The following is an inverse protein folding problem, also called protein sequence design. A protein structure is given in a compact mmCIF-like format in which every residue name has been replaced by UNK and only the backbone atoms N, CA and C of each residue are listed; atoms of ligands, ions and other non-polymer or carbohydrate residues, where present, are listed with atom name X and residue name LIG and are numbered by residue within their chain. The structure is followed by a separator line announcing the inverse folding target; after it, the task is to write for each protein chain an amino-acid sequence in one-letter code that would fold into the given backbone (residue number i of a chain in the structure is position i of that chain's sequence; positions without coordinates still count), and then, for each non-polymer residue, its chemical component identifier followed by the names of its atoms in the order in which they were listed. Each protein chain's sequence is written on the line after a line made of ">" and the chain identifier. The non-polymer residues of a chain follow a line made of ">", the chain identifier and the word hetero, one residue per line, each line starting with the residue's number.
data_IF_203312622823
#
_entry.id   IF_203312622823
#
_cell.length_a   1.000
_cell.length_b   1.000
_cell.length_c   1.000
_cell.angle_alpha   90.00
_cell.angle_beta   90.00
_cell.angle_gamma   90.00
#
_symmetry.space_group_name_H-M   'P 1'
#
loop_
_entity.id
_entity.type
_entity.pdbx_description
1 polymer ?
#
# COMPACT_ATOMS: atom_id res chain seq x y z
N UNK A 1 -7.28 -25.69 -24.70
CA UNK A 1 -8.04 -24.45 -25.11
C UNK A 1 -6.70 -23.76 -25.18
N UNK A 2 -5.77 -23.43 -26.12
CA UNK A 2 -4.78 -22.51 -25.24
C UNK A 2 -4.89 -21.58 -24.57
N UNK A 3 -3.68 -20.45 -24.41
CA UNK A 3 -3.74 -19.73 -22.98
C UNK A 3 -4.58 -18.26 -23.69
N UNK A 4 -4.13 -18.32 -24.96
CA UNK A 4 -4.94 -16.79 -25.28
C UNK A 4 -6.38 -17.12 -25.79
N UNK A 5 -6.92 -18.24 -25.83
CA UNK A 5 -8.49 -18.63 -26.17
C UNK A 5 -8.69 -18.46 -24.67
N UNK A 6 -8.39 -18.78 -23.59
CA UNK A 6 -8.94 -18.72 -22.36
C UNK A 6 -8.54 -17.06 -21.45
N UNK A 7 -7.62 -16.54 -22.15
CA UNK A 7 -7.54 -15.28 -21.94
C UNK A 7 -8.73 -14.55 -22.58
N UNK A 8 -8.70 -14.66 -23.80
CA UNK A 8 -10.14 -14.22 -24.73
C UNK A 8 -10.94 -14.00 -23.27
N UNK A 9 -11.93 -15.29 -23.40
CA UNK A 9 -12.76 -15.80 -22.42
C UNK A 9 -12.91 -14.74 -21.40
N UNK A 10 -12.40 -14.88 -20.54
CA UNK A 10 -11.86 -14.24 -19.20
C UNK A 10 -11.71 -13.01 -19.25
N UNK A 11 -11.31 -11.82 -20.45
CA UNK A 11 -11.18 -10.42 -20.84
C UNK A 11 -12.91 -10.42 -21.24
N UNK A 12 -13.80 -10.99 -21.86
CA UNK A 12 -14.90 -11.13 -22.47
C UNK A 12 -15.85 -11.13 -21.12
N UNK A 13 -15.35 -11.58 -20.34
CA UNK A 13 -16.34 -11.45 -19.04
C UNK A 13 -15.61 -9.98 -18.36
N UNK A 14 -14.62 -9.95 -18.26
CA UNK A 14 -14.38 -8.88 -17.31
C UNK A 14 -14.43 -7.39 -18.27
N UNK A 15 -14.96 -7.46 -19.20
CA UNK A 15 -15.42 -6.13 -19.93
C UNK A 15 -16.65 -5.69 -20.04
N UNK A 16 -17.65 -6.88 -19.11
CA UNK A 16 -18.88 -6.25 -18.92
C UNK A 16 -19.12 -6.21 -17.40
N UNK A 17 -17.86 -5.49 -16.93
CA UNK A 17 -17.75 -5.04 -15.04
C UNK A 17 -18.54 -3.86 -15.24
N UNK A 18 -19.13 -2.99 -14.52
CA UNK A 18 -19.45 -1.77 -14.35
C UNK A 18 -18.54 -0.46 -13.80
N UNK A 19 -17.62 -1.19 -13.01
CA UNK A 19 -16.82 -0.51 -12.63
C UNK A 19 -15.72 0.17 -14.48
N UNK A 20 -15.56 -0.64 -15.00
CA UNK A 20 -14.70 -0.06 -16.09
C UNK A 20 -15.05 0.87 -17.44
N UNK A 21 -16.43 1.22 -17.17
CA UNK A 21 -16.97 2.54 -17.62
C UNK A 21 -16.66 3.72 -16.55
N UNK A 22 -16.40 3.16 -15.22
CA UNK A 22 -16.14 4.69 -14.75
C UNK A 22 -14.63 5.01 -14.37
N UNK A 23 -13.91 4.27 -14.83
CA UNK A 23 -12.35 4.37 -15.04
C UNK A 23 -11.78 4.91 -16.64
N UNK A 24 -12.76 4.90 -17.55
CA UNK A 24 -12.23 5.55 -18.69
C UNK A 24 -12.81 6.63 -19.52
N UNK A 25 -13.85 7.55 -18.58
CA UNK A 25 -14.60 8.61 -19.43
C UNK A 25 -12.93 9.62 -19.95
N UNK A 26 -13.09 10.39 -21.08
CA UNK A 26 -11.85 10.94 -21.95
C UNK A 26 -10.60 9.73 -21.70
N UNK A 27 -10.77 8.64 -21.64
CA UNK A 27 -9.95 8.11 -22.24
C UNK A 27 -9.84 7.67 -23.71
N UNK A 28 -9.14 7.69 -24.62
CA UNK A 28 -9.33 6.71 -26.28
C UNK A 28 -7.88 6.48 -26.29
N UNK A 29 -8.22 4.99 -26.07
CA UNK A 29 -6.38 4.17 -26.78
C UNK A 29 -7.01 2.54 -27.17
N UNK A 30 -5.77 2.16 -27.81
CA UNK A 30 -6.06 0.93 -27.91
C UNK A 30 -4.86 0.14 -27.31
N UNK A 31 -5.46 -1.01 -26.62
CA UNK A 31 -4.86 -1.89 -26.07
C UNK A 31 -4.33 -3.16 -26.51
N UNK A 32 -2.79 -3.84 -26.92
CA UNK A 32 -2.93 -4.82 -27.20
C UNK A 32 -2.47 -6.04 -26.32
N UNK A 33 -2.66 -7.29 -26.67
CA UNK A 33 -2.62 -8.25 -25.64
C UNK A 33 -2.18 -9.53 -26.57
N UNK A 34 -0.78 -9.56 -26.14
CA UNK A 34 0.02 -10.79 -27.12
C UNK A 34 0.21 -12.05 -26.15
N UNK A 35 0.09 -13.28 -26.44
CA UNK A 35 0.07 -14.33 -25.90
C UNK A 35 1.03 -15.27 -26.81
N UNK A 36 2.49 -15.48 -26.95
CA UNK A 36 3.56 -15.34 -27.76
C UNK A 36 3.17 -15.02 -29.15
N UNK A 37 2.73 -15.81 -30.06
CA UNK A 37 2.54 -15.45 -31.60
C UNK A 37 1.12 -14.41 -31.69
N UNK A 38 -0.16 -15.27 -30.94
CA UNK A 38 -0.90 -14.53 -31.07
C UNK A 38 -1.35 -13.04 -30.09
N UNK A 39 -2.20 -12.37 -31.31
CA UNK A 39 -2.73 -11.08 -30.67
C UNK A 39 -3.95 -10.73 -30.30
N UNK A 40 -4.33 -10.44 -29.79
CA UNK A 40 -6.01 -9.68 -29.53
C UNK A 40 -6.05 -8.49 -28.69
N UNK A 41 -6.77 -7.25 -29.55
CA UNK A 41 -6.88 -5.59 -28.83
C UNK A 41 -8.49 -5.53 -28.20
N UNK A 42 -7.90 -4.52 -27.29
CA UNK A 42 -8.91 -4.08 -26.98
C UNK A 42 -9.28 -2.41 -27.04
N UNK A 43 -10.24 -1.98 -27.99
CA UNK A 43 -10.40 -0.20 -27.77
C UNK A 43 -11.13 -0.12 -26.61
N UNK A 44 -10.51 0.96 -25.69
CA UNK A 44 -11.20 1.71 -24.87
C UNK A 44 -11.57 3.03 -25.19
N UNK A 45 -13.09 3.62 -25.26
CA UNK A 45 -13.15 5.00 -25.77
C UNK A 45 -14.81 5.25 -25.29
N UNK A 46 -15.54 6.63 -24.91
CA UNK A 46 -16.20 7.14 -24.83
C UNK A 46 -16.58 6.20 -23.65
N UNK A 47 -15.84 5.69 -22.61
CA UNK A 47 -16.58 4.88 -21.06
C UNK A 47 -16.66 3.50 -21.76
N UNK A 48 -16.34 2.77 -23.08
CA UNK A 48 -16.42 1.55 -23.35
C UNK A 48 -15.49 0.80 -23.50
N UNK A 49 -15.28 -0.57 -22.65
CA UNK A 49 -13.82 -1.39 -22.96
C UNK A 49 -14.57 -2.49 -24.04
N UNK A 50 -14.32 -2.32 -25.34
CA UNK A 50 -14.80 -3.80 -26.52
C UNK A 50 -13.49 -4.45 -26.78
N UNK A 51 -13.71 -5.33 -26.95
CA UNK A 51 -12.78 -6.54 -28.14
C UNK A 51 -12.86 -5.81 -29.60
N UNK A 52 -11.68 -6.10 -30.54
CA UNK A 52 -11.06 -4.98 -31.60
C UNK A 52 -10.40 -5.84 -32.04
N UNK A 53 -10.90 -7.24 -32.40
CA UNK A 53 -9.63 -8.00 -33.12
C UNK A 53 -8.46 -8.35 -33.17
N UNK A 54 -7.11 -8.01 -33.96
CA UNK A 54 -5.83 -8.47 -34.20
C UNK A 54 -5.63 -6.81 -34.63
N UNK A 55 -5.71 -5.57 -34.41
CA UNK A 55 -4.87 -4.18 -34.94
C UNK A 55 -3.71 -4.39 -34.25
N UNK A 56 -2.78 -4.16 -35.82
CA UNK A 56 -1.74 -3.71 -35.38
C UNK A 56 -0.98 -2.33 -34.68
N UNK A 57 -2.30 -1.44 -34.91
CA UNK A 57 -1.80 0.33 -34.01
C UNK A 57 -2.47 0.81 -33.34
N UNK A 58 -1.54 -0.62 -32.05
CA UNK A 58 -2.15 -0.57 -30.39
C UNK A 58 -0.71 0.94 -29.78
N UNK A 59 -1.84 1.28 -28.66
CA UNK A 59 -1.40 2.55 -27.95
C UNK A 59 -0.51 1.88 -26.93
N UNK A 60 -0.62 0.90 -26.44
CA UNK A 60 -0.05 0.10 -25.27
C UNK A 60 -0.23 -1.32 -25.45
N UNK A 61 1.32 -2.03 -25.25
CA UNK A 61 1.16 -3.79 -26.15
C UNK A 61 1.78 -4.16 -24.45
N UNK A 62 1.01 -5.16 -24.45
CA UNK A 62 1.27 -5.89 -23.01
C UNK A 62 1.47 -7.11 -23.87
N UNK A 63 2.76 -7.95 -23.85
CA UNK A 63 3.28 -9.03 -24.18
C UNK A 63 3.69 -10.19 -23.76
N UNK A 64 3.79 -11.25 -23.71
CA UNK A 64 4.75 -12.32 -22.69
C UNK A 64 4.38 -14.03 -23.68
N UNK A 65 5.24 -14.78 -22.98
CA UNK A 65 4.85 -15.85 -23.77
C UNK A 65 3.90 -16.86 -23.19
N UNK A 66 3.34 -17.93 -23.46
CA UNK A 66 2.14 -18.67 -23.38
C UNK A 66 2.22 -19.22 -22.12
N UNK A 67 3.44 -19.59 -21.56
CA UNK A 67 3.62 -19.95 -19.96
C UNK A 67 3.61 -19.08 -19.05
N UNK A 68 3.73 -17.44 -19.49
CA UNK A 68 3.54 -16.64 -18.60
C UNK A 68 1.93 -16.48 -17.98
N UNK A 69 0.87 -16.13 -19.47
CA UNK A 69 0.31 -16.18 -19.08
C UNK A 69 -0.93 -17.25 -19.01
N UNK A 70 -0.12 -18.85 -18.74
CA UNK A 70 -0.82 -19.85 -18.20
C UNK A 70 -0.78 -19.70 -16.78
N UNK A 71 0.62 -18.92 -15.93
CA UNK A 71 0.43 -18.11 -14.73
C UNK A 71 -0.51 -17.62 -14.54
N UNK A 72 -1.12 -16.67 -15.32
CA UNK A 72 -1.82 -15.14 -14.77
C UNK A 72 -3.49 -16.14 -14.64
N UNK A 73 -3.72 -16.88 -15.39
CA UNK A 73 -4.80 -17.69 -15.31
C UNK A 73 -4.74 -18.90 -14.35
N UNK A 74 -3.76 -19.33 -13.44
CA UNK A 74 -3.93 -20.11 -11.68
C UNK A 74 -4.57 -19.06 -11.06
N UNK A 75 -5.11 -20.24 -10.39
CA UNK A 75 -6.36 -19.59 -9.36
C UNK A 75 -6.07 -20.44 -7.55
N UNK A 76 -5.00 -19.64 -7.10
CA UNK A 76 -4.43 -17.96 -7.41
C UNK A 76 -3.45 -18.21 -8.26
N UNK A 77 -3.15 -17.15 -9.04
CA UNK A 77 -1.82 -17.12 -9.50
C UNK A 77 -0.57 -16.54 -8.17
N UNK A 78 0.64 -17.02 -9.37
CA UNK A 78 1.52 -17.06 -8.35
C UNK A 78 2.04 -15.28 -8.17
N UNK A 79 2.56 -15.21 -7.07
CA UNK A 79 3.42 -13.93 -6.77
C UNK A 79 3.75 -12.67 -8.15
N UNK A 80 3.72 -11.91 -8.57
CA UNK A 80 4.10 -11.25 -10.13
C UNK A 80 3.01 -11.58 -11.28
N UNK A 81 2.26 -12.40 -11.28
CA UNK A 81 1.48 -12.53 -12.11
C UNK A 81 -0.58 -12.73 -11.83
N UNK A 82 -0.21 -11.29 -10.55
CA UNK A 82 -1.92 -11.31 -10.42
C UNK A 82 -2.46 -9.73 -10.44
N UNK A 83 -1.56 -8.80 -11.24
CA UNK A 83 -1.95 -7.45 -11.28
C UNK A 83 -1.23 -6.96 -12.62
N UNK A 84 -2.10 -5.64 -13.14
CA UNK A 84 -0.99 -5.43 -14.28
C UNK A 84 0.10 -4.82 -13.83
N UNK A 85 -0.07 -3.69 -12.73
CA UNK A 85 1.16 -2.93 -12.18
C UNK A 85 2.57 -4.16 -11.35
N UNK A 86 2.10 -4.83 -11.50
CA UNK A 86 3.00 -6.59 -10.81
C UNK A 86 3.23 -7.32 -12.41
N UNK A 87 2.61 -7.09 -13.72
CA UNK A 87 3.34 -7.27 -14.49
C UNK A 87 4.21 -6.37 -15.23
N UNK A 88 4.45 -5.34 -15.19
CA UNK A 88 5.23 -4.23 -15.30
C UNK A 88 6.22 -4.16 -14.38
N UNK A 89 6.62 -4.27 -13.67
CA UNK A 89 7.43 -3.52 -12.14
C UNK A 89 7.94 -4.85 -11.98
N UNK A 90 7.46 -5.57 -11.88
CA UNK A 90 8.05 -7.33 -10.91
C UNK A 90 7.84 -8.21 -11.90
N UNK A 91 7.97 -8.55 -13.17
CA UNK A 91 8.12 -9.82 -13.75
C UNK A 91 8.49 -9.37 -15.27
N UNK A 92 9.69 -10.09 -15.28
CA UNK A 92 10.69 -9.83 -16.06
C UNK A 92 10.00 -10.75 -16.96
N UNK A 93 8.82 -11.88 -17.13
CA UNK A 93 8.41 -12.42 -18.60
C UNK A 93 7.24 -11.52 -19.33
N UNK A 94 7.00 -10.35 -18.79
CA UNK A 94 6.65 -9.49 -19.09
C UNK A 94 6.91 -8.48 -20.10
N UNK A 95 6.53 -7.75 -21.20
CA UNK A 95 7.01 -6.66 -21.84
C UNK A 95 5.85 -5.57 -22.05
N UNK A 96 5.95 -4.31 -21.80
CA UNK A 96 5.41 -2.99 -21.78
C UNK A 96 6.17 -1.99 -22.29
N UNK A 97 5.29 -2.24 -23.73
CA UNK A 97 5.58 -1.05 -24.48
C UNK A 97 4.19 -0.29 -25.25
N UNK A 98 4.88 0.93 -25.67
CA UNK A 98 3.48 2.32 -25.90
C UNK A 98 4.06 3.56 -25.29
N UNK A 99 2.79 4.38 -25.32
CA UNK A 99 3.25 5.98 -24.92
C UNK A 99 3.43 5.98 -23.42
N UNK A 100 4.08 6.38 -22.52
CA UNK A 100 4.27 6.22 -21.19
C UNK A 100 2.99 6.93 -20.27
N UNK A 101 2.69 8.06 -21.16
CA UNK A 101 1.35 8.59 -20.80
C UNK A 101 0.10 7.91 -21.01
N UNK A 102 -0.13 7.02 -21.97
CA UNK A 102 -1.40 6.48 -22.33
C UNK A 102 -1.17 5.28 -21.47
N UNK A 103 -0.20 4.47 -21.28
CA UNK A 103 0.01 3.60 -19.97
C UNK A 103 -0.59 4.08 -19.17
N UNK A 104 0.00 5.11 -18.49
CA UNK A 104 -0.54 5.92 -17.42
C UNK A 104 -2.23 6.39 -16.90
N UNK A 105 -2.14 6.90 -18.43
CA UNK A 105 -4.13 6.28 -18.25
C UNK A 105 -4.82 5.54 -18.11
N UNK A 106 -4.40 4.91 -19.14
CA UNK A 106 -4.73 3.56 -19.09
C UNK A 106 -5.06 2.30 -18.26
N UNK A 107 -3.69 2.32 -16.91
CA UNK A 107 -3.60 1.82 -15.73
C UNK A 107 -4.89 1.29 -14.79
N UNK A 108 -5.48 2.79 -14.65
CA UNK A 108 -6.90 2.28 -13.73
C UNK A 108 -8.21 1.32 -14.54
N UNK A 109 -8.44 1.13 -15.68
CA UNK A 109 -8.90 0.32 -16.35
C UNK A 109 -8.26 -1.45 -16.64
N UNK A 110 -6.74 -0.93 -16.95
CA UNK A 110 -6.14 -2.67 -16.97
C UNK A 110 -5.76 -2.79 -15.61
N UNK A 111 -5.54 -2.50 -15.00
CA UNK A 111 -5.66 -2.80 -13.08
C UNK A 111 -7.19 -3.85 -12.94
N UNK A 112 -8.21 -2.84 -12.95
CA UNK A 112 -9.90 -3.18 -12.54
C UNK A 112 -9.95 -5.17 -13.48
N UNK A 113 -9.41 -4.55 -14.95
CA UNK A 113 -9.49 -5.68 -15.77
C UNK A 113 -9.00 -7.09 -15.55
N UNK A 114 -7.70 -6.72 -14.97
CA UNK A 114 -6.60 -7.79 -14.75
C UNK A 114 -7.14 -8.36 -13.59
N UNK A 115 -7.57 -7.49 -12.14
CA UNK A 115 -8.09 -8.35 -11.31
C UNK A 115 -9.09 -9.07 -11.39
N UNK A 116 -10.35 -9.02 -12.21
CA UNK A 116 -11.12 -9.96 -13.00
C UNK A 116 -10.68 -11.63 -13.68
N UNK A 117 -9.82 -10.63 -14.78
CA UNK A 117 -9.07 -12.17 -15.80
C UNK A 117 -8.60 -12.68 -14.39
N UNK A 118 -7.62 -12.73 -13.31
CA UNK A 118 -7.06 -13.13 -12.47
C UNK A 118 -8.01 -14.35 -11.49
N UNK A 119 -9.27 -13.58 -11.19
CA UNK A 119 -10.54 -14.24 -10.89
C UNK A 119 -10.37 -15.23 -9.80
N UNK A 120 -9.33 -14.73 -8.71
CA UNK A 120 -9.18 -15.64 -7.30
C UNK A 120 -10.13 -15.22 -5.99
N UNK A 121 -10.93 -16.29 -5.61
CA UNK A 121 -11.46 -16.24 -4.43
C UNK A 121 -10.92 -15.33 -3.09
N UNK A 122 -11.40 -14.72 -1.98
CA UNK A 122 -10.47 -14.05 -0.95
C UNK A 122 -10.25 -15.13 0.05
N UNK A 123 -9.02 -15.00 0.71
CA UNK A 123 -8.55 -15.27 1.88
C UNK A 123 -10.37 -15.47 3.02
N UNK A 124 -10.35 -17.13 3.51
CA UNK A 124 -11.16 -17.13 4.57
C UNK A 124 -10.63 -16.74 5.90
N UNK A 125 -11.38 -15.34 6.59
CA UNK A 125 -10.69 -15.45 7.64
C UNK A 125 -12.14 -15.21 8.69
N UNK A 126 -11.77 -15.77 10.38
CA UNK A 126 -13.14 -15.35 10.93
C UNK A 126 -13.66 -13.81 11.19
N UNK A 127 -14.86 -13.97 11.44
CA UNK A 127 -15.17 -12.51 11.35
C UNK A 127 -14.69 -11.82 12.59
N UNK A 128 -14.34 -10.71 12.56
CA UNK A 128 -14.03 -9.98 13.60
C UNK A 128 -15.08 -9.01 13.99
N UNK A 129 -15.29 -9.08 15.72
CA UNK A 129 -16.47 -7.83 15.95
C UNK A 129 -15.77 -6.60 15.66
N UNK A 130 -16.62 -5.97 15.44
CA UNK A 130 -16.27 -4.34 15.09
C UNK A 130 -17.32 -3.13 15.08
N UNK A 131 -17.26 -2.31 16.14
CA UNK A 131 -17.95 -1.26 16.76
C UNK A 131 -17.36 0.12 15.82
N UNK A 132 -17.72 0.97 14.92
CA UNK A 132 -17.41 1.91 13.89
C UNK A 132 -18.12 3.15 15.51
N UNK A 133 -19.08 2.97 16.42
CA UNK A 133 -18.84 4.09 17.13
C UNK A 133 -18.23 4.22 18.29
N UNK A 134 -17.18 3.34 18.54
CA UNK A 134 -15.99 3.53 19.67
C UNK A 134 -14.61 4.52 18.70
N UNK A 135 -14.73 4.95 17.80
CA UNK A 135 -14.04 5.10 17.34
C UNK A 135 -13.82 6.95 17.17
N UNK A 136 -13.10 7.80 17.69
CA UNK A 136 -13.42 9.27 18.36
C UNK A 136 -12.18 10.21 17.26
N UNK A 137 -12.48 10.65 16.60
CA UNK A 137 -12.23 11.85 15.74
C UNK A 137 -11.63 12.69 16.67
N UNK A 138 -10.27 13.60 16.40
CA UNK A 138 -9.98 14.67 17.42
C UNK A 138 -9.07 15.27 16.67
N UNK A 139 -9.01 16.60 16.51
CA UNK A 139 -7.77 17.55 16.38
C UNK A 139 -7.01 18.04 17.81
N UNK A 140 -5.68 18.21 17.58
CA UNK A 140 -4.55 18.10 18.86
C UNK A 140 -3.74 19.36 18.17
N UNK A 141 -3.07 20.26 18.63
CA UNK A 141 -1.89 20.97 18.14
C UNK A 141 -0.65 20.42 18.93
N UNK A 142 0.05 20.44 17.83
CA UNK A 142 1.49 19.77 18.28
C UNK A 142 2.43 20.46 17.76
N UNK A 143 3.43 20.90 18.50
CA UNK A 143 4.55 21.57 18.51
C UNK A 143 5.47 21.02 17.73
N UNK A 144 6.58 21.15 16.38
CA UNK A 144 6.95 20.82 16.22
C UNK A 144 7.86 21.81 15.36
N UNK A 145 9.44 21.47 16.08
CA UNK A 145 10.72 22.38 15.63
C UNK A 145 10.19 23.29 15.34
N UNK A 146 9.60 24.27 17.20
CA UNK A 146 8.56 25.55 17.05
C UNK A 146 7.27 26.08 16.14
N UNK A 147 6.77 24.85 15.44
CA UNK A 147 6.18 25.38 14.39
C UNK A 147 5.11 24.64 14.77
N UNK A 148 3.76 25.10 14.87
CA UNK A 148 2.49 24.59 15.60
C UNK A 148 1.54 23.46 14.09
N UNK A 149 1.08 22.40 14.44
CA UNK A 149 0.73 21.72 13.48
C UNK A 149 -0.60 21.46 14.02
N UNK A 150 -1.83 20.99 12.91
CA UNK A 150 -2.99 20.97 13.72
C UNK A 150 -3.27 19.17 13.28
N UNK A 151 -2.52 18.86 13.91
CA UNK A 151 -2.85 16.98 13.37
C UNK A 151 -4.30 16.40 14.05
N UNK A 152 -5.09 15.74 12.87
CA UNK A 152 -6.18 15.02 13.17
C UNK A 152 -5.56 13.36 13.72
N UNK A 153 -6.57 13.26 14.59
CA UNK A 153 -6.37 11.76 14.56
C UNK A 153 -7.15 10.93 15.10
N UNK A 154 -7.55 9.71 14.98
CA UNK A 154 -8.75 8.94 15.40
C UNK A 154 -7.96 8.22 16.78
N UNK A 155 -8.61 7.85 17.81
CA UNK A 155 -8.31 7.19 19.04
C UNK A 155 -9.82 6.10 19.10
N UNK A 156 -9.65 4.87 19.94
CA UNK A 156 -10.19 3.69 20.69
C UNK A 156 -9.59 3.03 21.93
N UNK A 157 -10.18 2.66 22.40
CA UNK A 157 -10.39 1.79 23.84
C UNK A 157 -9.02 2.72 24.58
N UNK A 158 -8.38 1.92 25.52
CA UNK A 158 -7.92 2.13 26.75
C UNK A 158 -7.23 1.04 27.12
N UNK A 159 -5.78 1.81 27.60
CA UNK A 159 -5.18 0.74 28.06
C UNK A 159 -3.12 0.59 27.04
N UNK A 160 -2.78 -0.01 26.70
CA UNK A 160 -1.06 -0.02 26.16
C UNK A 160 -1.34 1.25 24.91
N UNK A 161 -0.66 2.00 24.79
CA UNK A 161 -0.59 3.05 23.76
C UNK A 161 -0.42 2.19 21.99
N UNK A 162 -0.59 2.02 21.25
CA UNK A 162 -0.50 1.72 20.04
C UNK A 162 -0.79 2.91 19.20
N UNK A 163 0.34 3.72 18.57
CA UNK A 163 0.74 4.41 17.18
C UNK A 163 0.59 3.77 16.49
N UNK A 164 -0.74 4.20 15.15
CA UNK A 164 -0.57 3.84 13.72
C UNK A 164 0.13 4.71 12.68
N UNK A 165 1.01 4.22 12.43
CA UNK A 165 1.23 5.40 11.00
C UNK A 165 1.03 4.55 9.89
N UNK A 166 0.58 5.54 9.07
CA UNK A 166 -0.03 5.11 7.99
C UNK A 166 0.96 5.23 5.99
N UNK A 167 0.68 4.44 5.46
CA UNK A 167 1.85 4.22 3.83
C UNK A 167 1.77 5.90 3.06
N UNK A 168 2.70 5.77 2.59
CA UNK A 168 2.88 6.96 1.33
C UNK A 168 1.82 7.52 0.55
N UNK A 169 1.27 8.35 0.40
CA UNK A 169 -0.11 8.88 -0.20
C UNK A 169 -1.37 8.52 0.01
N UNK A 170 -1.62 7.75 1.68
CA UNK A 170 -2.62 7.72 2.76
C UNK A 170 -2.71 8.52 3.91
N UNK A 171 -3.98 8.09 4.69
CA UNK A 171 -4.18 8.71 6.02
C UNK A 171 -4.45 7.52 7.04
N UNK A 172 -4.80 7.88 7.97
CA UNK A 172 -5.02 7.11 9.04
C UNK A 172 -6.44 6.10 9.17
N UNK A 173 -7.05 6.45 8.22
CA UNK A 173 -8.19 5.66 7.48
C UNK A 173 -8.01 5.02 7.49
N UNK A 174 -6.72 3.92 6.97
CA UNK A 174 -6.35 2.67 6.78
C UNK A 174 -6.22 1.83 8.12
N UNK A 175 -6.12 2.57 8.96
CA UNK A 175 -6.40 2.00 10.56
C UNK A 175 -7.38 1.81 10.86
N UNK A 176 -8.31 2.43 10.20
CA UNK A 176 -10.24 1.88 10.45
C UNK A 176 -10.08 0.71 11.17
N UNK A 177 -9.94 -0.37 10.28
CA UNK A 177 -10.27 -1.65 10.71
C UNK A 177 -9.95 -2.11 12.06
N UNK A 178 -8.39 -1.65 12.09
CA UNK A 178 -7.93 -1.77 13.87
C UNK A 178 -8.36 -1.31 15.41
N UNK A 179 -9.00 -0.35 15.01
CA UNK A 179 -9.50 1.21 15.97
C UNK A 179 -10.81 0.45 16.12
N UNK A 180 -11.28 0.14 15.07
CA UNK A 180 -12.85 -0.53 15.48
C UNK A 180 -13.45 -1.96 15.81
N UNK A 181 -12.04 -2.83 16.08
CA UNK A 181 -11.85 -4.03 16.25
C UNK A 181 -12.01 -3.88 18.22
N UNK A 182 -13.23 -4.41 18.68
CA UNK A 182 -13.61 -4.27 19.82
C UNK A 182 -12.30 -5.39 21.03
N UNK A 183 -12.14 -6.27 19.99
CA UNK A 183 -10.87 -7.35 20.79
C UNK A 183 -9.80 -6.42 21.30
N UNK A 184 -8.99 -5.65 20.11
CA UNK A 184 -7.77 -4.47 20.23
C UNK A 184 -8.17 -3.46 21.20
N UNK A 185 -9.30 -2.83 21.22
CA UNK A 185 -9.80 -1.57 22.04
C UNK A 185 -9.88 -2.08 23.58
N UNK A 186 -10.59 -3.36 24.04
CA UNK A 186 -10.12 -3.58 25.14
C UNK A 186 -9.20 -3.92 25.66
N UNK A 187 -8.28 -3.93 25.41
CA UNK A 187 -6.75 -3.72 26.75
C UNK A 187 -5.85 -2.69 25.84
N UNK A 188 -6.01 -2.26 24.75
CA UNK A 188 -4.83 -0.95 24.07
C UNK A 188 -6.21 0.46 23.34
N UNK A 189 -4.99 1.17 23.87
CA UNK A 189 -5.08 2.68 23.31
C UNK A 189 -4.82 2.61 21.82
N UNK A 190 -5.80 2.48 20.94
CA UNK A 190 -5.21 2.17 19.72
C UNK A 190 -5.50 4.04 19.25
N UNK A 191 -4.55 4.72 18.40
CA UNK A 191 -4.24 5.75 17.99
C UNK A 191 -3.67 6.03 16.54
N UNK A 192 -4.40 6.72 15.80
CA UNK A 192 -3.96 6.68 14.27
C UNK A 192 -4.12 7.85 13.94
N UNK A 193 -2.88 8.37 13.31
CA UNK A 193 -2.88 10.07 12.88
C UNK A 193 -3.02 10.05 11.07
N UNK A 194 -3.73 11.54 10.91
CA UNK A 194 -3.30 11.86 9.94
C UNK A 194 -1.36 12.92 10.14
N UNK A 195 -1.11 12.59 9.29
CA UNK A 195 0.37 13.53 9.14
C UNK A 195 0.21 14.86 8.38
N UNK A 196 0.90 15.85 9.11
CA UNK A 196 0.70 16.93 8.02
C UNK A 196 0.80 16.77 6.59
N UNK A 197 0.18 17.44 5.96
CA UNK A 197 -0.21 17.00 4.25
C UNK A 197 -1.60 16.15 4.33
N UNK A 198 -2.18 14.87 4.91
CA UNK A 198 -2.88 14.08 4.90
C UNK A 198 -4.09 14.15 5.33
N UNK A 199 -4.74 13.42 5.13
CA UNK A 199 -6.10 13.44 5.42
C UNK A 199 -6.76 14.34 5.54
N UNK A 200 -7.21 15.01 7.37
CA UNK A 200 -7.97 15.76 7.65
C UNK A 200 -6.68 16.94 8.72
N UNK A 201 -5.72 16.48 8.83
CA UNK A 201 -4.43 17.21 8.99
C UNK A 201 -4.01 18.47 7.94
N UNK A 202 -4.22 19.25 8.07
CA UNK A 202 -3.67 20.51 7.25
C UNK A 202 -1.71 20.71 6.89
N UNK A 203 -1.29 20.89 5.93
CA UNK A 203 -0.12 21.44 6.27
C UNK A 203 -0.14 22.62 7.12
N UNK A 204 1.73 22.45 7.70
CA UNK A 204 1.51 23.24 8.68
C UNK A 204 1.21 24.98 8.22
N UNK A 205 1.27 25.76 9.41
CA UNK A 205 0.34 26.99 9.12
C UNK A 205 1.33 28.17 8.43
N UNK A 206 2.98 27.84 8.44
CA UNK A 206 3.57 28.85 7.76
C UNK A 206 4.24 28.22 6.40
N UNK A 207 3.32 26.83 5.83
CA UNK A 207 3.29 26.24 4.41
C UNK A 207 2.80 27.70 3.35
N UNK A 208 3.89 28.08 2.92
CA UNK A 208 3.77 28.88 1.59
C UNK A 208 3.45 28.81 0.07
N UNK A 209 2.73 27.33 -0.29
CA UNK A 209 2.35 26.82 -1.22
C UNK A 209 3.59 26.05 -1.73
N UNK A 210 4.85 26.13 -1.07
CA UNK A 210 6.26 25.09 -1.77
C UNK A 210 6.14 23.53 -2.08
N UNK A 211 6.69 22.33 -2.66
CA UNK A 211 6.28 21.59 -3.41
C UNK A 211 6.39 20.84 -1.89
N UNK A 212 5.82 19.95 -1.15
CA UNK A 212 5.78 18.81 -0.06
C UNK A 212 6.88 17.85 -0.19
N UNK A 213 8.01 17.66 0.37
CA UNK A 213 8.88 16.95 0.08
C UNK A 213 9.29 16.10 1.66
N UNK A 214 8.81 14.91 1.80
CA UNK A 214 9.29 14.21 2.73
C UNK A 214 10.61 13.76 3.45
N UNK A 215 11.37 14.35 4.53
CA UNK A 215 12.97 13.75 4.23
C UNK A 215 12.69 12.46 6.07
N UNK A 216 14.07 12.18 6.11
CA UNK A 216 13.98 11.14 7.24
C UNK A 216 13.63 12.24 8.44
N UNK A 217 14.59 13.37 8.56
CA UNK A 217 14.50 13.83 9.71
C UNK A 217 13.09 14.66 9.77
N UNK A 218 12.53 15.01 8.70
CA UNK A 218 11.09 15.77 9.32
C UNK A 218 9.86 14.90 9.94
N UNK A 219 10.11 13.49 8.97
CA UNK A 219 9.42 12.67 9.85
C UNK A 219 9.40 12.51 10.63
N UNK A 220 10.98 12.10 11.14
CA UNK A 220 11.43 11.41 12.53
C UNK A 220 10.70 12.87 13.55
N UNK A 221 11.03 14.09 13.19
CA UNK A 221 10.73 14.94 13.92
C UNK A 221 9.04 14.88 14.35
N UNK A 222 8.12 15.02 13.59
CA UNK A 222 6.80 14.85 13.67
C UNK A 222 6.25 13.47 14.28
N UNK A 223 6.79 12.61 13.98
CA UNK A 223 7.07 11.11 14.86
C UNK A 223 6.84 11.25 16.39
N UNK A 224 8.07 11.95 16.63
CA UNK A 224 9.12 12.38 17.57
C UNK A 224 7.33 13.36 18.88
N UNK A 225 7.12 14.29 18.11
CA UNK A 225 6.46 15.72 18.53
C UNK A 225 4.91 14.32 19.08
N UNK A 226 4.48 13.55 18.06
CA UNK A 226 3.68 13.15 18.33
C UNK A 226 3.50 12.34 19.22
N UNK A 227 4.30 11.35 19.45
CA UNK A 227 4.80 10.35 20.90
C UNK A 227 4.74 11.19 22.55
N UNK A 228 5.45 12.78 21.85
CA UNK A 228 5.76 13.24 23.49
C UNK A 228 4.43 14.16 23.45
N UNK A 229 3.46 14.70 22.63
CA UNK A 229 2.68 15.75 22.60
C UNK A 229 1.16 14.81 22.75
N UNK A 230 1.09 13.77 21.89
CA UNK A 230 -0.39 13.23 21.69
C UNK A 230 -0.46 12.19 22.19
N UNK A 231 0.57 11.12 22.28
CA UNK A 231 0.42 9.88 22.95
C UNK A 231 0.73 10.12 23.91
N UNK A 232 1.78 10.79 25.07
CA UNK A 232 2.37 11.62 26.00
C UNK A 232 3.08 10.14 26.99
N UNK A 233 3.61 9.13 26.33
CA UNK A 233 3.80 7.98 26.83
C UNK A 233 5.26 7.12 25.98
N UNK A 234 5.74 5.74 26.40
CA UNK A 234 6.24 5.07 25.32
C UNK A 234 5.35 4.53 24.73
N UNK A 235 5.47 3.84 23.74
CA UNK A 235 4.06 3.10 22.74
C UNK A 235 4.63 2.35 21.67
N UNK A 236 3.24 1.11 21.91
CA UNK A 236 4.21 0.68 20.56
C UNK A 236 3.39 1.30 19.05
N UNK A 237 4.54 0.96 18.42
CA UNK A 237 4.44 2.05 16.71
C UNK A 237 4.07 0.82 15.90
N UNK A 238 3.19 0.63 15.34
CA UNK A 238 2.75 0.06 14.27
C UNK A 238 2.50 1.02 12.88
N UNK A 239 3.34 0.96 11.79
CA UNK A 239 3.74 1.34 10.59
C UNK A 239 3.69 0.45 9.42
N UNK A 240 3.20 0.72 8.03
CA UNK A 240 2.82 0.33 6.98
C UNK A 240 4.13 0.95 5.84
N UNK A 241 4.71 0.15 5.41
CA UNK A 241 5.47 0.25 3.95
C UNK A 241 6.24 1.81 4.28
N UNK A 242 5.74 2.87 4.35
CA UNK A 242 6.87 4.10 4.71
C UNK A 242 6.44 4.92 6.46
N UNK A 243 5.73 4.15 6.61
CA UNK A 243 5.30 4.10 7.94
C UNK A 243 6.19 3.03 9.16
N UNK A 244 6.59 1.80 8.24
CA UNK A 244 7.28 0.79 8.78
C UNK A 244 8.69 1.20 8.70
N UNK A 245 8.93 2.13 7.59
CA UNK A 245 10.36 2.90 7.36
C UNK A 245 10.64 3.75 8.81
N UNK A 246 9.51 4.47 9.17
CA UNK A 246 9.73 5.12 9.86
C UNK A 246 9.86 4.55 11.32
N UNK A 247 8.95 3.51 11.16
CA UNK A 247 9.01 2.38 12.48
C UNK A 247 11.10 1.65 13.12
N UNK A 248 11.67 2.21 11.95
CA UNK A 248 13.14 1.48 11.96
C UNK A 248 13.78 2.41 12.25
N UNK A 249 13.59 3.76 11.75
CA UNK A 249 14.04 5.05 12.37
C UNK A 249 14.17 5.32 13.68
N UNK A 250 12.61 5.65 13.70
CA UNK A 250 12.28 5.59 15.38
C UNK A 250 13.27 4.29 16.58
N UNK A 251 13.10 3.27 16.27
CA UNK A 251 13.49 2.51 17.17
C UNK A 251 15.54 2.74 16.98
N UNK A 252 15.99 2.68 15.82
CA UNK A 252 17.21 3.11 15.74
C UNK A 252 17.32 4.61 16.41
N UNK A 253 16.88 5.79 16.93
CA UNK A 253 16.98 6.69 17.25
C UNK A 253 16.50 7.57 17.88
N UNK A 254 15.23 6.78 18.53
CA UNK A 254 14.41 7.58 19.77
C UNK A 254 14.19 5.53 20.74
N UNK A 255 14.55 4.86 20.83
CA UNK A 255 14.43 3.89 21.43
C UNK A 255 13.56 4.31 23.07
N UNK A 256 13.76 5.31 23.67
CA UNK A 256 13.34 5.71 24.93
C UNK A 256 11.99 6.19 24.72
N UNK A 257 11.10 6.21 23.62
CA UNK A 257 9.91 6.71 23.29
C UNK A 257 9.13 5.40 22.83
N UNK A 258 9.83 4.33 23.13
CA UNK A 258 9.20 2.77 22.28
C UNK A 258 9.03 2.16 23.35
N UNK A 259 7.54 0.97 22.96
CA UNK A 259 7.80 0.25 23.88
C UNK A 259 8.27 -1.37 23.16
N UNK A 260 8.19 -1.20 21.34
CA UNK A 260 8.66 -1.59 20.49
C UNK A 260 7.79 -1.49 19.30
N UNK A 261 8.45 -2.40 18.07
CA UNK A 261 7.87 -1.36 16.92
C UNK A 261 7.34 -2.54 15.99
N UNK A 262 6.45 -2.76 15.32
CA UNK A 262 5.88 -3.71 14.71
C UNK A 262 5.63 -3.37 12.97
N UNK A 263 6.87 -3.48 12.23
CA UNK A 263 6.91 -2.92 10.83
C UNK A 263 6.44 -3.87 9.94
N UNK A 264 5.36 -3.46 9.09
CA UNK A 264 4.48 -3.91 8.37
C UNK A 264 4.82 -3.69 6.87
N UNK A 265 5.01 -4.65 6.35
CA UNK A 265 5.60 -4.63 5.07
C UNK A 265 6.73 -3.52 4.83
N UNK A 266 8.39 -4.17 5.36
CA UNK A 266 9.32 -2.98 5.65
C UNK A 266 9.86 -3.18 4.39
N UNK A 267 10.56 -1.63 4.08
CA UNK A 267 11.38 -2.06 3.25
C UNK A 267 12.60 -2.06 3.00
N UNK A 268 13.56 -3.33 1.83
CA UNK A 268 15.57 -3.15 2.47
C UNK A 268 15.08 -1.81 2.13
N UNK A 269 15.17 -1.68 0.28
CA UNK A 269 15.07 -0.14 -0.49
C UNK A 269 13.93 -0.57 -1.29
N UNK A 270 13.40 0.48 -1.45
CA UNK A 270 11.98 0.99 -2.07
C UNK A 270 11.88 1.94 -3.98
N UNK A 271 13.77 1.96 -4.03
CA UNK A 271 13.79 2.89 -5.54
C UNK A 271 12.58 2.25 -6.63
N UNK A 272 12.39 3.62 -7.15
CA UNK A 272 11.46 3.37 -8.70
C UNK A 272 10.25 3.61 -8.39
N UNK A 273 9.99 3.98 -7.07
CA UNK A 273 8.79 3.90 -6.99
C UNK A 273 7.70 5.31 -7.29
N UNK A 274 8.47 6.60 -7.23
CA UNK A 274 8.35 7.51 -7.62
C UNK A 274 8.49 7.85 -8.98
N UNK A 275 7.50 8.13 -9.66
CA UNK A 275 7.45 8.38 -11.39
C UNK A 275 6.77 9.84 -11.24
N UNK A 276 7.26 10.32 -12.72
CA UNK A 276 6.52 11.29 -13.24
C UNK A 276 4.86 11.77 -13.72
N UNK A 277 4.27 10.34 -13.25
CA UNK A 277 2.71 10.25 -13.96
C UNK A 277 1.79 10.70 -12.61
N UNK A 278 2.73 10.55 -11.05
CA UNK A 278 1.79 10.49 -10.11
C UNK A 278 1.24 12.18 -9.76
N UNK A 279 2.06 12.92 -10.31
CA UNK A 279 1.95 14.48 -10.01
C UNK A 279 1.87 15.41 -11.50
N UNK A 280 0.92 14.57 -12.93
CA UNK A 280 0.78 15.34 -13.92
C UNK A 280 -0.59 15.59 -14.70
N UNK A 281 -0.46 16.40 -14.98
CA UNK A 281 -2.13 16.85 -15.63
C UNK A 281 -2.49 16.86 -16.38
N UNK A 282 -1.88 15.88 -16.89
CA UNK A 282 -2.38 14.96 -17.80
C UNK A 282 -3.04 13.68 -17.87
N UNK A 283 -2.59 13.49 -16.72
CA UNK A 283 -2.87 12.08 -15.96
C UNK A 283 -4.00 11.79 -14.48
N UNK A 284 -5.09 11.70 -14.44
CA UNK A 284 -6.12 11.67 -13.47
C UNK A 284 -5.50 11.41 -12.24
N UNK A 285 -4.59 11.80 -11.47
CA UNK A 285 -3.88 11.34 -9.75
C UNK A 285 -4.80 10.72 -9.26
N UNK A 286 -6.12 10.48 -8.45
CA UNK A 286 -6.85 10.27 -7.73
C UNK A 286 -7.32 9.02 -8.47
N UNK A 287 -7.29 8.56 -10.04
CA UNK A 287 -7.38 7.50 -10.54
C UNK A 287 -6.21 6.29 -10.53
N UNK A 288 -5.19 7.33 -11.09
CA UNK A 288 -3.45 6.58 -11.34
C UNK A 288 -2.87 6.08 -10.06
N UNK A 289 -3.12 6.82 -9.13
CA UNK A 289 -2.30 6.62 -7.87
C UNK A 289 -3.35 5.60 -6.86
N UNK A 290 -4.53 5.61 -7.17
CA UNK A 290 -5.44 4.63 -6.27
C UNK A 290 -4.98 3.14 -7.25
N UNK A 291 -5.17 3.16 -8.77
CA UNK A 291 -4.67 2.08 -9.18
C UNK A 291 -3.51 1.44 -9.06
N UNK A 292 -2.42 2.05 -9.16
CA UNK A 292 -0.78 1.73 -8.67
C UNK A 292 -1.10 0.97 -7.49
N UNK A 293 -1.56 1.49 -6.06
CA UNK A 293 -1.97 0.93 -4.84
C UNK A 293 -2.64 -0.52 -5.16
N UNK A 294 -3.65 -0.70 -5.60
CA UNK A 294 -4.65 -1.92 -6.00
C UNK A 294 -3.98 -3.01 -6.90
N UNK A 295 -2.94 -2.45 -7.38
CA UNK A 295 -2.02 -3.33 -8.20
C UNK A 295 -1.18 -4.24 -7.70
N UNK A 296 -1.23 -3.63 -6.51
CA UNK A 296 0.30 -4.39 -5.27
C UNK A 296 -0.49 -5.16 -4.06
N UNK A 297 -2.04 -5.04 -4.22
CA UNK A 297 -2.66 -5.84 -2.92
C UNK A 297 -3.09 -7.10 -3.13
N UNK A 298 -2.84 -7.81 -2.69
CA UNK A 298 -3.20 -9.64 -3.07
C UNK A 298 -4.52 -9.56 -3.97
N UNK A 299 -4.10 -10.60 -4.71
CA UNK A 299 -5.56 -11.43 -5.75
C UNK A 299 -6.60 -12.21 -4.39
N UNK A 300 -6.12 -12.26 -3.42
CA UNK A 300 -6.47 -13.15 -2.39
C UNK A 300 -7.14 -12.37 -1.14
N UNK A 301 -7.21 -10.97 -1.52
CA UNK A 301 -7.81 -9.74 -0.82
C UNK A 301 -9.40 -9.32 -0.88
N UNK A 302 -10.50 -9.42 0.19
CA UNK A 302 -11.70 -9.47 -0.24
C UNK A 302 -12.19 -7.92 -1.05
N UNK A 303 -12.94 -7.95 -2.11
CA UNK A 303 -13.26 -6.96 -3.37
C UNK A 303 -13.52 -5.57 -2.25
N UNK A 304 -14.44 -5.81 -1.55
CA UNK A 304 -14.99 -4.77 -0.84
C UNK A 304 -13.69 -3.82 -0.10
N UNK A 305 -12.67 -4.58 0.67
CA UNK A 305 -11.54 -3.72 1.25
C UNK A 305 -10.70 -3.61 0.52
N UNK A 306 -10.54 -4.17 -0.59
CA UNK A 306 -9.37 -3.18 -1.56
C UNK A 306 -10.16 -1.88 -2.23
N UNK A 307 -11.31 -2.15 -2.45
CA UNK A 307 -12.31 -0.78 -2.61
C UNK A 307 -12.18 0.00 -1.73
N UNK A 308 -12.11 -0.08 -0.67
CA UNK A 308 -12.06 0.63 0.90
C UNK A 308 -10.90 1.16 0.32
N UNK A 309 -9.60 0.68 0.50
CA UNK A 309 -8.36 1.18 0.34
C UNK A 309 -8.00 1.83 -0.84
N UNK A 310 -8.34 1.61 -1.88
CA UNK A 310 -8.34 2.57 -3.54
C UNK A 310 -8.75 3.66 -3.04
N UNK A 311 -9.81 3.75 -2.03
CA UNK A 311 -10.35 5.38 -2.07
C UNK A 311 -9.86 6.04 -0.70
N UNK A 312 -9.23 5.35 -0.10
CA UNK A 312 -8.48 6.52 0.16
C UNK A 312 -7.43 6.99 -0.38
N UNK A 313 -6.58 6.20 -0.86
CA UNK A 313 -5.26 6.73 -2.37
C UNK A 313 -5.72 7.80 -3.06
N UNK A 314 -7.52 7.44 -3.11
CA UNK A 314 -8.09 8.55 -3.80
C UNK A 314 -8.24 9.87 -3.66
N UNK A 315 -8.04 10.26 -2.55
CA UNK A 315 -8.74 11.27 -1.91
C UNK A 315 -6.87 12.23 -1.48
N UNK A 316 -5.72 11.98 -1.49
CA UNK A 316 -4.52 12.31 -1.10
C UNK A 316 -4.79 13.87 -2.24
N UNK A 317 -4.21 14.92 -1.89
CA UNK A 317 -3.76 16.13 -2.26
C UNK A 317 -2.43 15.83 -3.18
N UNK A 318 -2.69 16.62 -4.25
CA UNK A 318 -1.80 16.99 -5.62
C UNK A 318 -0.54 16.93 -5.28
N UNK A 319 0.35 16.07 -5.63
CA UNK A 319 1.72 16.22 -5.28
C UNK A 319 2.44 15.24 -3.81
N UNK A 320 1.16 14.97 -2.80
CA UNK A 320 1.61 14.67 -1.82
C UNK A 320 1.94 13.15 -1.49
N UNK A 321 1.57 11.61 -2.73
CA UNK A 321 2.26 11.02 -2.59
C UNK A 321 3.51 10.75 -3.18
N UNK A 322 3.97 11.38 -3.97
CA UNK A 322 5.27 11.95 -4.97
C UNK A 322 6.08 12.33 -3.41
N UNK A 323 5.27 13.03 -2.81
CA UNK A 323 5.92 14.09 -1.65
C UNK A 323 6.80 13.10 -0.51
N UNK A 324 5.89 11.83 0.01
CA UNK A 324 6.07 10.89 0.67
C UNK A 324 7.29 9.65 0.42
N UNK A 325 7.12 9.46 -1.20
CA UNK A 325 8.12 8.90 -1.57
C UNK A 325 9.78 9.50 -1.92
N UNK A 326 9.88 10.31 -1.22
CA UNK A 326 11.11 11.06 -1.55
C UNK A 326 11.70 10.32 0.00
N UNK A 327 10.62 10.49 0.95
CA UNK A 327 11.64 9.88 2.49
C UNK A 327 11.38 8.08 1.78
N UNK A 328 10.65 7.39 1.80
CA UNK A 328 10.66 5.98 1.07
C UNK A 328 11.18 5.54 0.58
N UNK A 329 11.38 6.08 -0.45
CA UNK A 329 11.96 5.81 -1.93
C UNK A 329 13.43 6.01 -2.61
N UNK A 330 13.63 7.56 -2.17
CA UNK A 330 14.85 8.32 -2.65
C UNK A 330 15.88 8.46 -1.30
N UNK A 331 15.83 8.28 -0.12
CA UNK A 331 16.48 8.82 1.20
C UNK A 331 16.37 7.27 1.83
N UNK A 332 15.38 6.81 2.06
CA UNK A 332 15.61 5.70 3.31
C UNK A 332 16.50 4.37 2.98
N UNK A 333 17.39 3.88 3.77
CA UNK A 333 18.21 2.50 3.48
C UNK A 333 18.19 1.60 4.26
N UNK A 334 17.17 0.71 4.34
CA UNK A 334 17.22 -0.62 5.70
C UNK A 334 18.65 -1.09 5.77
N UNK A 335 19.89 -0.74 4.96
CA UNK A 335 21.15 -1.21 5.10
C UNK A 335 21.52 -0.64 5.87
N UNK A 336 21.57 0.62 5.97
CA UNK A 336 22.05 1.66 6.70
C UNK A 336 21.58 1.79 8.44
N UNK A 337 19.73 1.83 8.81
CA UNK A 337 19.27 1.86 9.73
C UNK A 337 19.01 0.74 10.13
N UNK A 338 19.31 -0.75 9.61
CA UNK A 338 18.87 -2.00 10.28
C UNK A 338 20.22 -2.41 11.66
N UNK A 339 21.12 -2.05 11.31
CA UNK A 339 22.31 -2.23 12.18
C UNK A 339 22.31 -1.42 13.19
N UNK A 340 21.85 -0.47 13.32
CA UNK A 340 21.55 0.82 14.54
C UNK A 340 20.65 0.24 15.62
N UNK A 341 19.97 -0.75 15.25
CA UNK A 341 18.69 -0.93 15.96
C UNK A 341 19.38 -2.05 16.92
N UNK A 342 19.03 -1.59 18.56
CA UNK A 342 18.86 -2.88 18.99
C UNK A 342 17.47 -3.22 19.60
N UNK A 343 17.30 -4.29 19.15
CA UNK A 343 16.39 -5.35 19.41
C UNK A 343 15.79 -6.16 20.71
N UNK A 344 16.80 -5.71 21.81
CA UNK A 344 17.26 -6.00 22.67
C UNK A 344 16.11 -5.13 23.56
N UNK A 345 16.81 -3.74 23.59
CA UNK A 345 15.86 -2.49 23.80
C UNK A 345 14.51 -2.24 23.15
N UNK A 346 14.30 -2.37 21.97
CA UNK A 346 13.25 -2.27 21.50
C UNK A 346 12.96 -3.31 20.50
N UNK A 347 12.03 -4.10 21.30
CA UNK A 347 11.44 -5.35 20.59
C UNK A 347 10.58 -5.20 19.01
N UNK A 348 11.26 -5.98 17.84
CA UNK A 348 11.23 -5.60 16.45
C UNK A 348 10.60 -6.68 15.74
N UNK A 349 9.54 -6.08 15.87
CA UNK A 349 8.77 -7.53 14.59
C UNK A 349 8.64 -7.04 13.06
N UNK A 350 8.56 -7.59 12.17
CA UNK A 350 8.22 -7.63 10.71
C UNK A 350 7.55 -8.27 10.21
N UNK A 351 7.05 -8.13 9.14
CA UNK A 351 5.91 -8.25 8.80
C UNK A 351 6.05 -8.41 7.37
N UNK A 352 5.65 -9.87 6.32
CA UNK A 352 6.16 -9.71 4.89
C UNK A 352 4.92 -10.53 4.42
N UNK A 353 3.83 -9.84 3.37
CA UNK A 353 2.91 -10.51 2.32
C UNK A 353 3.63 -11.48 1.51
N UNK A 354 3.47 -12.48 0.99
CA UNK A 354 3.90 -13.24 0.19
C UNK A 354 3.43 -12.77 -1.52
N UNK A 355 2.20 -11.94 -1.50
CA UNK A 355 1.55 -11.23 -2.49
C UNK A 355 2.53 -9.73 -2.74
N UNK A 356 3.12 -9.22 -1.55
CA UNK A 356 4.09 -8.17 -2.07
C UNK A 356 5.40 -8.00 -2.81
N UNK A 357 5.44 -7.32 -4.03
CA UNK A 357 6.33 -7.39 -4.89
C UNK A 357 6.94 -6.00 -4.42
N UNK A 358 6.52 -5.29 -3.95
CA UNK A 358 7.26 -3.97 -3.67
C UNK A 358 7.80 -3.85 -2.29
N UNK A 359 7.92 -4.75 -1.59
CA UNK A 359 8.60 -5.28 -0.09
C UNK A 359 8.64 -6.66 0.26
N UNK A 360 9.42 -7.60 -0.69
CA UNK A 360 8.86 -8.84 -0.91
C UNK A 360 9.53 -9.45 0.61
N UNK A 361 9.22 -10.74 0.99
CA UNK A 361 9.45 -11.54 1.91
C UNK A 361 10.72 -11.95 2.26
N UNK A 362 11.61 -11.63 0.86
CA UNK A 362 13.46 -11.18 0.77
C UNK A 362 13.92 -10.74 1.48
N UNK A 363 13.34 -9.15 0.76
CA UNK A 363 13.75 -7.92 1.45
C UNK A 363 13.44 -8.06 3.21
N UNK A 364 12.40 -8.69 3.59
CA UNK A 364 12.07 -8.69 4.91
C UNK A 364 13.14 -9.81 5.75
N UNK A 365 13.59 -10.92 5.38
CA UNK A 365 14.35 -11.61 5.45
C UNK A 365 15.53 -11.26 5.57
N UNK A 366 16.11 -10.41 4.70
CA UNK A 366 17.52 -9.69 4.36
C UNK A 366 17.49 -8.47 5.40
N UNK A 367 16.54 -7.78 5.68
CA UNK A 367 16.52 -6.66 6.86
C UNK A 367 16.35 -7.56 8.05
N UNK A 368 15.87 -8.58 8.74
CA UNK A 368 16.13 -8.71 10.02
C UNK A 368 17.09 -9.48 10.39
N UNK A 369 17.88 -10.12 9.08
CA UNK A 369 19.30 -10.53 9.25
C UNK A 369 20.15 -9.30 9.94
N UNK A 370 20.16 -8.24 9.23
CA UNK A 370 20.60 -6.57 9.57
C UNK A 370 20.34 -6.47 11.03
N UNK A 371 19.19 -6.79 12.13
CA UNK A 371 18.53 -6.65 13.39
C UNK A 371 18.42 -8.40 14.01
N UNK A 372 19.68 -7.89 14.47
CA UNK A 372 20.01 -9.36 14.86
C UNK A 372 18.90 -9.47 16.88
N UNK A 373 18.37 -10.09 16.53
CA UNK A 373 16.79 -10.44 17.92
C UNK A 373 15.64 -10.18 17.49
N UNK A 374 15.41 -9.71 16.02
CA UNK A 374 14.35 -9.41 15.29
C UNK A 374 13.19 -10.54 15.11
N UNK A 375 12.08 -10.37 14.89
CA UNK A 375 11.31 -11.45 15.06
C UNK A 375 10.65 -11.04 13.25
N UNK A 376 10.85 -11.76 12.49
CA UNK A 376 10.00 -12.05 10.97
C UNK A 376 9.52 -12.73 10.46
N UNK A 377 8.02 -12.24 9.65
CA UNK A 377 6.72 -13.55 9.60
C UNK A 377 6.56 -12.97 8.59
N UNK A 378 6.35 -14.48 7.97
CA UNK A 378 5.75 -14.00 6.47
C UNK A 378 4.17 -14.07 6.40
N UNK A 379 3.62 -13.32 5.80
CA UNK A 379 1.84 -13.39 6.11
C UNK A 379 1.69 -14.51 4.99
N UNK A 380 1.18 -15.46 4.64
CA UNK A 380 1.06 -16.41 3.76
C UNK A 380 -0.65 -15.74 2.62
N UNK A 381 -0.46 -14.82 1.61
CA UNK A 381 -1.28 -14.67 1.07
C UNK A 381 -2.03 -13.06 0.53
N UNK A 382 -1.22 -12.20 1.58
CA UNK A 382 -1.35 -11.11 1.75
C UNK A 382 -0.70 -10.01 1.09
N UNK A 383 -0.74 -9.04 0.34
CA UNK A 383 -0.18 -8.43 -0.42
C UNK A 383 0.12 -6.88 0.57
N UNK A 384 0.81 -5.87 0.12
CA UNK A 384 1.52 -4.94 0.04
C UNK A 384 0.35 -3.95 1.75
N UNK A 385 -0.67 -4.02 1.55
CA UNK A 385 -1.85 -3.10 2.71
C UNK A 385 -2.19 -3.89 3.50
N UNK A 386 -2.27 -5.20 4.26
CA UNK A 386 -3.02 -5.96 5.02
C UNK A 386 -3.48 -5.46 6.12
N UNK A 387 -3.25 -4.13 6.34
CA UNK A 387 -3.98 -3.52 8.01
C UNK A 387 -5.11 -2.86 6.83
N UNK A 388 -5.60 -2.71 5.59
CA UNK A 388 -6.88 -2.74 4.86
C UNK A 388 -7.31 -2.86 3.89
N UNK A 389 -6.08 -4.00 3.15
CA UNK A 389 -6.66 -4.60 2.11
C UNK A 389 -7.27 -6.11 3.02
N UNK A 390 -7.00 -6.47 3.49
CA UNK A 390 -7.66 -8.10 4.10
C UNK A 390 -7.50 -7.58 5.90
N UNK A 391 -8.03 -6.82 6.63
CA UNK A 391 -7.96 -6.63 8.37
C UNK A 391 -8.42 -7.77 8.91
N UNK A 392 -9.21 -8.49 8.69
CA UNK A 392 -9.98 -10.04 9.28
C UNK A 392 -8.87 -11.03 9.27
N UNK A 393 -8.13 -11.24 7.88
CA UNK A 393 -7.08 -11.87 7.95
C UNK A 393 -5.54 -11.77 9.01
N UNK A 394 -5.42 -10.47 8.61
CA UNK A 394 -4.31 -9.66 9.05
C UNK A 394 -4.36 -9.61 10.81
N UNK A 395 -5.29 -10.08 11.28
CA UNK A 395 -5.50 -9.31 12.44
C UNK A 395 -4.56 -10.61 13.91
N UNK A 396 -4.57 -11.89 13.30
CA UNK A 396 -4.38 -12.66 14.25
C UNK A 396 -2.51 -12.37 13.89
N UNK A 397 -2.00 -12.22 13.07
CA UNK A 397 -0.32 -11.39 12.65
C UNK A 397 -0.23 -10.41 13.69
N UNK A 398 -1.05 -9.44 13.68
CA UNK A 398 -1.16 -8.24 14.12
C UNK A 398 -1.18 -8.66 15.93
N UNK A 399 -2.12 -9.05 16.25
CA UNK A 399 -2.53 -9.83 17.46
C UNK A 399 -0.90 -10.56 18.43
N UNK A 400 -0.77 -11.46 17.51
CA UNK A 400 0.98 -12.10 17.80
C UNK A 400 2.12 -11.16 17.59
N UNK A 401 2.17 -10.35 17.00
CA UNK A 401 3.62 -9.45 16.98
C UNK A 401 2.89 -8.18 18.28
N UNK A 402 2.21 -7.95 18.44
CA UNK A 402 1.58 -7.04 19.77
C UNK A 402 1.98 -7.78 21.05
N UNK A 403 1.93 -9.13 20.95
CA UNK A 403 1.76 -9.86 22.27
C UNK A 403 3.81 -9.84 22.46
N UNK A 404 4.11 -10.53 21.08
CA UNK A 404 5.48 -10.07 21.31
C UNK A 404 6.17 -9.17 21.76
N UNK A 405 5.87 -7.92 21.56
CA UNK A 405 6.38 -7.02 22.06
C UNK A 405 6.00 -6.43 23.62
N UNK A 406 4.91 -6.82 23.79
CA UNK A 406 4.65 -6.51 25.28
C UNK A 406 5.13 -7.83 26.67
N UNK A 407 5.73 -9.38 25.31
CA UNK A 407 6.92 -9.84 26.49
C UNK A 407 7.90 -9.77 26.42
N UNK A 408 8.43 -9.15 25.60
CA UNK A 408 10.31 -8.87 25.16
C UNK A 408 10.38 -6.91 25.53
N UNK A 409 9.18 -6.44 26.27
CA UNK A 409 9.73 -4.71 26.03
C UNK A 409 9.48 -3.63 27.28
#
# INVERSE_FOLDING_TARGET
>A
MGAHAELIKRVTLAIKDPELPRLTPGLITRISLQVGPEKSSLAVGGGIVALDGADENADVILSAPEEAWEKVMQVPPPATYHSFTAFQLANPEFTLSGSPVAIAQARPALERLFEIVVASPPLVAPKVDRNIEQVIGRYKRVEVGGVEHDIFYEEAGAGTPILFLHTAGADGRQFLPQLSDTGFARTNRLISVDLPFHGRSMPPLTWDGSPYQLTTDLYLTWCTAILDQLVGDRAIVVGGSMGAAMCMVLAAERPERLMGVIAVEPPLKSKGRRNPFQHNVNVHGSLHNSAYVRGIMSPLSPQEERRRASWIYSQGAPGVYPGDLSFYSDEFDGAVVGPKIDAKRTPTVLLSGTYDYSATPADGAALAALIPGSRHVVMEGLGHFPMCENPDYFRSFLQDAIRFVEDNG
#
